data_IF_994517740547
#
_entry.id   IF_994517740547
#
_cell.length_a   1.000
_cell.length_b   1.000
_cell.length_c   1.000
_cell.angle_alpha   90.00
_cell.angle_beta   90.00
_cell.angle_gamma   90.00
#
_symmetry.space_group_name_H-M   'P 1'
#
loop_
_entity.id
_entity.type
_entity.pdbx_description
1 polymer ?
#
# COMPACT_ATOMS: atom_id res chain seq x y z
N UNK A 1 14.92 -1.31 15.57
CA UNK A 1 14.30 -3.03 15.89
C UNK A 1 13.45 -2.30 14.18
N UNK A 2 13.55 -4.00 13.81
CA UNK A 2 13.09 -2.77 12.31
C UNK A 2 11.57 -2.81 12.76
N UNK A 3 10.35 -2.76 12.02
CA UNK A 3 9.17 -2.60 12.06
C UNK A 3 8.80 -3.73 11.44
N UNK A 4 9.35 -4.09 10.17
CA UNK A 4 9.10 -5.10 9.46
C UNK A 4 10.49 -5.71 8.90
N UNK A 5 10.95 -7.13 9.01
CA UNK A 5 11.85 -7.70 8.59
C UNK A 5 11.49 -9.11 7.99
N UNK A 6 12.11 -9.13 7.00
CA UNK A 6 12.32 -10.58 6.44
C UNK A 6 13.55 -11.56 6.03
N UNK A 7 13.55 -12.90 6.35
CA UNK A 7 14.63 -13.38 6.65
C UNK A 7 14.80 -15.13 5.72
N UNK A 8 15.36 -15.36 5.05
CA UNK A 8 15.47 -15.91 3.87
C UNK A 8 14.42 -16.27 3.57
N UNK A 9 13.50 -15.88 3.11
CA UNK A 9 12.15 -15.54 2.75
C UNK A 9 11.76 -16.09 0.83
N UNK A 10 11.22 -17.27 0.95
CA UNK A 10 10.49 -17.62 -0.43
C UNK A 10 8.82 -17.00 -0.59
N UNK A 11 8.91 -16.38 -1.63
CA UNK A 11 7.41 -16.31 -2.01
C UNK A 11 6.93 -16.84 -3.36
N UNK A 12 5.39 -17.34 -3.42
CA UNK A 12 5.46 -18.03 -4.65
C UNK A 12 3.68 -18.59 -4.50
N UNK A 13 3.25 -19.56 -5.44
CA UNK A 13 1.70 -19.85 -5.45
C UNK A 13 2.17 -21.55 -5.61
N UNK A 14 1.29 -21.85 -4.14
CA UNK A 14 1.61 -23.50 -3.65
C UNK A 14 2.86 -23.52 -3.49
N UNK A 15 3.18 -24.63 -4.46
CA UNK A 15 5.41 -25.02 -4.64
C UNK A 15 6.10 -24.39 -5.56
N UNK A 16 5.06 -23.69 -6.21
CA UNK A 16 6.12 -22.47 -7.52
C UNK A 16 6.62 -21.40 -7.12
N UNK A 17 8.18 -21.47 -6.67
CA UNK A 17 9.10 -19.94 -5.78
C UNK A 17 8.70 -19.05 -6.95
N UNK A 18 8.18 -17.91 -6.68
CA UNK A 18 8.86 -16.75 -7.64
C UNK A 18 9.84 -16.12 -7.61
N UNK A 19 10.01 -15.79 -6.36
CA UNK A 19 11.57 -15.45 -5.53
C UNK A 19 11.83 -16.19 -4.21
N UNK A 20 13.10 -16.07 -4.19
CA UNK A 20 13.76 -16.44 -2.66
C UNK A 20 15.12 -15.88 -2.53
N UNK A 21 15.25 -16.35 -1.02
CA UNK A 21 16.39 -15.35 -0.45
C UNK A 21 16.10 -14.16 -0.24
N UNK A 22 14.75 -13.78 0.20
CA UNK A 22 14.43 -12.62 0.13
C UNK A 22 14.80 -11.91 2.14
N UNK A 23 15.72 -11.02 2.27
CA UNK A 23 16.49 -10.51 3.07
C UNK A 23 16.16 -8.85 3.13
N UNK A 24 15.54 -8.51 3.92
CA UNK A 24 15.31 -6.94 3.97
C UNK A 24 14.82 -6.26 5.65
N UNK A 25 14.98 -5.20 5.91
CA UNK A 25 14.39 -4.42 7.37
C UNK A 25 14.23 -3.04 6.82
N UNK A 26 12.52 -3.33 6.91
CA UNK A 26 11.95 -1.56 6.79
C UNK A 26 11.49 -1.33 8.20
N UNK A 27 12.05 0.12 8.53
CA UNK A 27 11.64 0.85 10.09
C UNK A 27 11.02 1.88 9.34
N UNK A 28 10.46 2.03 11.25
CA UNK A 28 9.53 3.31 11.19
C UNK A 28 9.45 4.40 10.37
N UNK A 29 8.58 5.18 9.60
CA UNK A 29 9.05 6.43 8.49
C UNK A 29 9.95 5.94 7.42
N UNK A 30 10.32 4.60 7.16
CA UNK A 30 10.66 4.08 5.51
C UNK A 30 9.79 4.52 4.70
N UNK A 31 9.79 5.08 3.63
CA UNK A 31 9.17 5.06 2.38
C UNK A 31 9.97 4.16 1.77
N UNK A 32 9.67 2.89 1.19
CA UNK A 32 10.01 1.75 0.55
C UNK A 32 9.66 2.08 -0.94
N UNK A 33 10.27 2.08 -1.98
CA UNK A 33 9.94 1.42 -3.38
C UNK A 33 10.48 -0.21 -3.42
N UNK A 34 9.62 -1.00 -4.03
CA UNK A 34 9.89 -2.67 -4.35
C UNK A 34 10.04 -2.46 -5.74
N UNK A 35 10.72 -2.73 -6.87
CA UNK A 35 11.26 -2.54 -7.71
C UNK A 35 11.90 -3.71 -8.72
N UNK A 36 11.79 -3.78 -9.96
CA UNK A 36 12.09 -5.11 -10.52
C UNK A 36 11.10 -5.34 -11.63
N UNK A 37 11.38 -6.62 -12.65
CA UNK A 37 10.85 -6.94 -14.05
C UNK A 37 9.62 -7.64 -13.54
N UNK A 38 8.39 -6.96 -14.30
CA UNK A 38 7.20 -8.32 -14.59
C UNK A 38 7.28 -9.65 -14.11
N UNK A 39 6.54 -10.40 -13.07
CA UNK A 39 6.79 -11.44 -12.50
C UNK A 39 7.72 -11.96 -11.65
N UNK A 40 8.68 -11.04 -10.73
CA UNK A 40 9.60 -11.13 -10.19
C UNK A 40 9.14 -11.12 -8.52
N UNK A 41 8.25 -11.17 -8.73
CA UNK A 41 7.05 -11.68 -7.33
C UNK A 41 6.83 -10.14 -6.14
N UNK A 42 6.90 -8.96 -7.04
CA UNK A 42 6.48 -7.48 -6.11
C UNK A 42 5.34 -8.06 -5.28
N UNK A 43 4.30 -8.29 -6.07
CA UNK A 43 2.91 -8.41 -6.14
C UNK A 43 2.87 -9.22 -4.88
N UNK A 44 3.36 -10.75 -5.08
CA UNK A 44 3.38 -11.59 -4.30
C UNK A 44 4.10 -11.37 -2.87
N UNK A 45 5.18 -10.65 -2.59
CA UNK A 45 6.12 -10.35 -1.97
C UNK A 45 4.72 -9.49 -1.03
N UNK A 46 4.35 -8.43 -1.64
CA UNK A 46 3.67 -7.47 -0.82
C UNK A 46 2.58 -8.13 -0.07
N UNK A 47 1.58 -9.01 -0.66
CA UNK A 47 0.64 -9.91 -0.03
C UNK A 47 0.87 -11.00 0.80
N UNK A 48 2.25 -11.45 0.61
CA UNK A 48 2.91 -12.47 1.71
C UNK A 48 3.49 -11.25 2.98
N UNK A 49 3.76 -9.77 3.00
CA UNK A 49 3.97 -9.16 4.11
C UNK A 49 3.05 -9.06 4.88
N UNK A 50 2.11 -8.87 4.01
CA UNK A 50 0.48 -8.70 4.01
C UNK A 50 -0.39 -9.87 5.08
N UNK A 51 0.10 -11.50 4.87
CA UNK A 51 -0.34 -12.35 5.28
C UNK A 51 -1.52 -12.63 4.57
N UNK A 52 -1.63 -12.07 3.34
CA UNK A 52 -2.46 -12.88 2.58
C UNK A 52 -2.12 -13.93 1.46
N UNK A 53 -1.16 -14.02 1.33
CA UNK A 53 -0.27 -15.57 0.63
C UNK A 53 1.00 -15.47 2.15
N UNK A 54 0.69 -17.30 2.05
CA UNK A 54 1.94 -17.75 2.90
C UNK A 54 2.90 -17.61 2.43
N UNK A 55 4.16 -17.79 3.59
CA UNK A 55 5.54 -17.30 2.15
C UNK A 55 6.03 -19.22 1.78
N UNK A 56 6.41 -19.43 0.93
CA UNK A 56 6.88 -20.91 1.17
C UNK A 56 7.61 -21.28 1.95
N UNK A 57 8.72 -20.74 2.10
CA UNK A 57 9.86 -20.68 3.22
C UNK A 57 10.32 -19.58 4.01
N UNK A 58 11.34 -19.43 5.19
CA UNK A 58 11.59 -18.06 5.62
C UNK A 58 10.18 -18.07 6.01
N UNK A 59 10.33 -16.40 6.90
CA UNK A 59 9.25 -15.83 7.57
C UNK A 59 8.69 -14.30 7.34
N UNK A 60 8.20 -13.14 7.64
CA UNK A 60 8.14 -11.81 7.93
C UNK A 60 7.51 -11.95 9.29
N UNK A 61 8.61 -11.09 10.07
CA UNK A 61 8.22 -10.36 11.62
C UNK A 61 7.93 -9.17 11.50
N UNK A 62 7.00 -9.11 12.28
CA UNK A 62 6.59 -7.51 12.70
C UNK A 62 7.44 -7.41 13.80
N UNK A 63 8.29 -6.38 13.75
CA UNK A 63 8.41 -5.69 14.68
C UNK A 63 7.85 -4.24 15.67
N UNK A 64 8.51 -3.81 17.09
CA UNK A 64 8.03 -2.74 17.38
C UNK A 64 6.37 -2.77 18.62
N UNK A 65 5.81 -3.86 18.15
CA UNK A 65 4.74 -3.92 18.24
C UNK A 65 3.54 -4.02 17.09
N UNK A 66 3.62 -3.97 16.00
CA UNK A 66 3.51 -3.58 15.64
C UNK A 66 2.29 -4.34 14.76
N UNK A 67 0.96 -4.38 14.67
CA UNK A 67 -0.03 -5.11 14.49
C UNK A 67 -0.41 -5.48 12.87
N UNK A 68 -0.84 -6.26 12.63
CA UNK A 68 -1.62 -6.79 10.89
C UNK A 68 -3.01 -5.34 10.90
N UNK A 69 -3.52 -5.71 12.12
CA UNK A 69 -4.89 -4.77 11.53
C UNK A 69 -4.62 -3.18 11.75
N UNK A 70 -2.95 -2.92 12.08
CA UNK A 70 -2.51 -1.57 12.13
C UNK A 70 -1.78 -1.18 10.25
N UNK A 71 -1.78 -2.37 9.62
CA UNK A 71 -1.11 -2.24 8.28
C UNK A 71 -2.79 -1.79 7.15
N UNK A 72 -2.16 -0.96 6.33
CA UNK A 72 -3.44 -0.91 5.18
C UNK A 72 -3.05 -1.45 4.08
N UNK A 73 -3.78 -2.12 3.02
CA UNK A 73 -3.19 -2.31 1.74
C UNK A 73 -4.54 -1.84 0.26
N UNK A 74 -3.77 -1.05 -0.61
CA UNK A 74 -4.02 -0.83 -1.82
C UNK A 74 -3.61 -1.88 -2.81
N UNK A 75 -4.56 -2.57 -2.95
CA UNK A 75 -4.01 -3.46 -4.16
C UNK A 75 -4.57 -3.46 -5.48
N UNK A 76 -4.15 -3.66 -6.60
CA UNK A 76 -4.30 -3.45 -8.19
C UNK A 76 -5.92 -3.28 -7.81
N UNK A 77 -6.30 -2.24 -9.05
CA UNK A 77 -7.47 -2.14 -9.40
C UNK A 77 -8.19 -3.19 -10.48
N UNK A 78 -8.90 -3.77 -10.09
CA UNK A 78 -9.78 -4.93 -11.30
C UNK A 78 -10.88 -3.86 -11.81
N UNK A 79 -11.13 -4.23 -12.98
CA UNK A 79 -12.16 -3.51 -13.66
C UNK A 79 -13.57 -3.35 -13.12
N UNK A 80 -13.83 -4.91 -12.42
CA UNK A 80 -15.39 -4.89 -11.61
C UNK A 80 -15.24 -4.10 -10.52
N UNK A 81 -14.04 -3.49 -9.60
CA UNK A 81 -13.77 -2.77 -8.95
C UNK A 81 -14.15 -0.98 -9.67
N UNK A 82 -13.77 -1.33 -10.56
CA UNK A 82 -14.30 0.63 -11.11
C UNK A 82 -15.69 0.57 -11.15
N UNK A 83 -16.64 -0.52 -11.12
CA UNK A 83 -18.03 -0.66 -11.69
C UNK A 83 -18.82 -0.69 -10.53
N UNK A 84 -18.00 -0.37 -9.30
CA UNK A 84 -18.54 -0.24 -7.90
C UNK A 84 -20.22 0.63 -7.72
N UNK A 85 -21.24 0.10 -7.53
CA UNK A 85 -22.45 0.98 -7.81
C UNK A 85 -22.19 1.11 -6.19
N UNK A 86 -21.57 1.80 -5.02
CA UNK A 86 -21.73 2.79 -3.98
C UNK A 86 -20.96 4.07 -3.88
N UNK A 87 -21.53 4.89 -2.98
CA UNK A 87 -21.20 6.07 -2.78
C UNK A 87 -19.33 6.12 -2.08
N UNK A 88 -18.74 6.95 -2.37
CA UNK A 88 -17.53 7.16 -1.78
C UNK A 88 -17.44 7.36 -0.34
N UNK A 89 -18.06 7.63 0.21
CA UNK A 89 -18.21 7.28 1.68
C UNK A 89 -18.31 5.99 1.97
N UNK A 90 -19.06 5.47 2.02
CA UNK A 90 -19.70 4.18 2.13
C UNK A 90 -18.19 3.19 1.74
N UNK A 91 -17.18 3.54 0.16
CA UNK A 91 -16.24 2.98 0.25
C UNK A 91 -15.15 3.15 1.02
N UNK A 92 -15.10 4.66 1.86
CA UNK A 92 -13.90 4.63 2.81
C UNK A 92 -14.06 3.95 3.69
N UNK A 93 -15.74 4.12 4.48
CA UNK A 93 -16.05 3.67 5.82
C UNK A 93 -15.46 1.97 5.66
N UNK A 94 -16.11 1.04 4.78
CA UNK A 94 -15.33 -0.05 4.31
C UNK A 94 -14.17 -0.39 4.73
N UNK A 95 -13.25 0.40 4.82
CA UNK A 95 -11.44 0.62 5.75
C UNK A 95 -12.14 0.37 7.10
N UNK A 96 -13.03 0.62 7.91
CA UNK A 96 -13.33 1.04 8.91
C UNK A 96 -13.42 -0.91 9.88
N UNK A 97 -13.59 -1.97 8.60
CA UNK A 97 -14.03 -3.09 9.08
C UNK A 97 -13.32 -3.75 10.36
N UNK A 98 -11.89 -2.95 10.25
CA UNK A 98 -11.08 -3.99 11.03
C UNK A 98 -11.40 -3.86 12.12
N UNK A 99 -12.03 -2.63 12.46
CA UNK A 99 -11.71 -1.67 13.85
C UNK A 99 -13.25 -1.62 14.19
N UNK A 100 -13.90 -2.42 13.75
CA UNK A 100 -15.97 -2.67 14.09
C UNK A 100 -15.54 -3.65 15.23
N UNK A 101 -14.52 -4.55 15.17
CA UNK A 101 -15.19 -5.89 15.74
C UNK A 101 -16.41 -6.81 15.40
N UNK A 102 -16.88 -7.01 16.61
CA UNK A 102 -18.47 -7.57 16.52
C UNK A 102 -19.56 -6.78 16.37
N UNK A 103 -19.24 -5.01 16.02
CA UNK A 103 -20.14 -4.16 16.04
C UNK A 103 -20.78 -4.30 14.63
N UNK A 104 -22.25 -4.35 14.20
CA UNK A 104 -22.97 -4.67 13.49
C UNK A 104 -23.10 -3.13 12.49
N UNK A 105 -23.01 -2.00 13.27
CA UNK A 105 -22.50 -0.66 12.53
C UNK A 105 -21.27 0.58 12.93
N UNK A 106 -20.96 0.93 11.86
CA UNK A 106 -20.09 2.36 11.95
C UNK A 106 -20.30 3.00 13.13
N UNK A 107 -19.52 3.47 13.84
CA UNK A 107 -19.76 4.64 15.20
C UNK A 107 -19.14 5.99 14.35
N UNK A 108 -19.48 7.03 15.66
CA UNK A 108 -19.40 8.48 14.87
C UNK A 108 -17.61 8.47 14.94
N UNK A 109 -16.92 7.29 15.74
CA UNK A 109 -15.18 7.72 15.43
C UNK A 109 -14.82 7.24 13.90
N UNK A 110 -15.43 6.12 13.33
CA UNK A 110 -15.19 5.32 12.20
C UNK A 110 -15.38 6.47 11.21
N UNK A 111 -16.78 7.39 11.41
CA UNK A 111 -17.14 8.27 10.35
C UNK A 111 -15.82 9.23 10.28
N UNK A 112 -15.77 9.86 11.65
CA UNK A 112 -14.62 10.95 11.54
C UNK A 112 -13.33 10.30 11.29
N UNK A 113 -13.09 8.88 11.20
CA UNK A 113 -11.53 8.76 10.36
C UNK A 113 -11.68 8.85 9.35
N UNK A 114 -12.77 8.19 8.65
CA UNK A 114 -13.40 7.85 7.01
C UNK A 114 -13.43 9.68 6.67
N UNK A 115 -13.93 10.63 7.11
CA UNK A 115 -13.61 11.85 6.71
C UNK A 115 -12.61 12.45 6.87
N UNK A 116 -11.94 12.35 7.72
CA UNK A 116 -10.33 12.88 7.99
C UNK A 116 -9.35 12.46 6.66
N UNK A 117 -9.85 11.01 6.33
CA UNK A 117 -8.77 10.64 5.41
C UNK A 117 -9.81 10.94 4.34
N UNK A 118 -10.56 10.99 4.07
CA UNK A 118 -10.96 11.71 2.68
C UNK A 118 -10.43 13.35 2.60
N UNK A 119 -10.47 13.69 3.71
CA UNK A 119 -10.02 15.18 3.35
C UNK A 119 -7.97 14.85 2.74
N UNK A 120 -7.93 13.94 3.75
CA UNK A 120 -6.02 13.86 3.82
C UNK A 120 -6.13 13.61 2.05
N UNK A 121 -6.80 12.77 1.33
CA UNK A 121 -6.50 12.62 -0.10
C UNK A 121 -7.51 13.65 -1.05
N UNK A 122 -8.04 13.93 -0.40
CA UNK A 122 -8.42 15.31 -1.44
C UNK A 122 -10.29 14.81 -2.18
N UNK A 123 -10.45 13.73 -1.60
CA UNK A 123 -11.94 13.07 -2.01
C UNK A 123 -13.19 13.53 -1.08
N UNK A 124 -12.88 14.36 0.16
CA UNK A 124 -13.82 14.53 0.42
C UNK A 124 -15.21 15.26 0.12
N UNK A 125 -14.94 16.24 -1.12
CA UNK A 125 -15.92 16.81 -1.79
C UNK A 125 -16.71 16.04 -3.10
N UNK A 126 -16.20 14.57 -2.81
CA UNK A 126 -17.39 13.55 -3.65
C UNK A 126 -17.95 12.26 -2.76
N UNK A 127 -18.02 12.59 -1.72
CA UNK A 127 -18.25 11.83 -0.58
C UNK A 127 -19.59 11.04 -1.36
N UNK A 128 -20.48 11.77 -1.72
CA UNK A 128 -21.92 11.64 -1.98
C UNK A 128 -21.71 11.14 -3.09
N UNK A 129 -21.15 11.22 -4.06
CA UNK A 129 -21.28 10.51 -5.70
C UNK A 129 -20.68 9.32 -5.83
N UNK A 130 -21.58 8.76 -6.96
CA UNK A 130 -21.24 7.20 -6.94
C UNK A 130 -19.70 6.68 -7.51
N UNK A 131 -19.18 5.78 -7.21
CA UNK A 131 -17.85 5.50 -7.30
C UNK A 131 -17.73 5.79 -8.96
N UNK A 132 -18.21 4.58 -9.30
CA UNK A 132 -17.71 4.23 -11.27
C UNK A 132 -17.76 5.89 -11.69
N UNK A 133 -18.75 6.81 -11.45
CA UNK A 133 -19.06 7.88 -12.14
C UNK A 133 -17.49 9.02 -11.86
N UNK A 134 -16.28 8.50 -11.15
CA UNK A 134 -15.11 9.44 -11.31
C UNK A 134 -14.00 8.78 -11.80
N UNK A 135 -13.14 9.91 -12.24
CA UNK A 135 -11.92 10.03 -13.05
C UNK A 135 -11.06 8.28 -11.94
N UNK A 136 -10.37 7.40 -13.09
CA UNK A 136 -9.25 7.05 -12.71
C UNK A 136 -8.47 7.24 -11.19
N UNK A 137 -8.42 8.29 -11.54
CA UNK A 137 -7.28 9.37 -10.38
C UNK A 137 -8.38 9.51 -9.16
N UNK A 138 -8.86 10.02 -9.53
CA UNK A 138 -10.34 10.27 -8.35
C UNK A 138 -10.54 8.91 -7.38
N UNK A 139 -10.93 8.04 -8.29
CA UNK A 139 -11.15 6.74 -7.94
C UNK A 139 -10.07 6.08 -7.14
N UNK A 140 -8.80 5.76 -7.60
CA UNK A 140 -7.49 5.29 -7.04
C UNK A 140 -7.22 6.50 -5.66
N UNK A 141 -7.22 7.89 -5.25
CA UNK A 141 -7.37 8.39 -4.01
C UNK A 141 -8.87 7.97 -3.04
N UNK A 142 -9.57 7.62 -3.98
CA UNK A 142 -10.80 7.25 -2.78
C UNK A 142 -9.96 5.77 -2.09
N UNK A 143 -9.43 4.86 -2.93
CA UNK A 143 -9.31 3.42 -2.32
C UNK A 143 -8.24 3.54 -1.33
N UNK A 144 -7.04 4.69 -2.04
CA UNK A 144 -5.79 5.03 -1.03
C UNK A 144 -6.65 5.89 0.52
N UNK A 145 -7.82 6.30 0.24
CA UNK A 145 -8.65 6.73 1.37
C UNK A 145 -9.30 5.66 2.59
N UNK A 146 -9.56 4.74 1.57
CA UNK A 146 -10.54 3.60 2.40
C UNK A 146 -9.07 2.55 3.12
N UNK A 147 -7.87 2.61 2.09
CA UNK A 147 -6.54 1.70 2.94
C UNK A 147 -6.12 2.32 4.64
N UNK A 148 -6.08 3.83 4.55
CA UNK A 148 -5.85 4.48 5.34
C UNK A 148 -6.55 4.27 6.68
N UNK A 149 -8.20 4.02 6.58
CA UNK A 149 -9.02 4.02 7.17
C UNK A 149 -8.75 2.42 8.44
N UNK A 150 -8.21 1.88 7.32
CA UNK A 150 -7.23 0.32 8.29
C UNK A 150 -5.80 0.36 8.80
N UNK A 151 -5.42 1.60 8.59
CA UNK A 151 -3.59 1.56 8.32
C UNK A 151 -3.83 2.96 9.33
N UNK A 152 -3.04 2.44 10.68
CA UNK A 152 -1.88 3.59 11.63
C UNK A 152 -1.03 3.82 11.08
N UNK A 153 -0.14 2.66 10.93
CA UNK A 153 1.86 2.41 10.57
C UNK A 153 1.86 2.58 9.31
N UNK A 154 1.23 1.41 8.80
CA UNK A 154 1.77 1.07 7.49
C UNK A 154 1.26 0.72 6.78
N UNK A 155 1.39 1.39 5.39
CA UNK A 155 0.66 1.30 4.01
C UNK A 155 1.54 0.55 3.32
N UNK A 156 0.69 -0.58 2.67
CA UNK A 156 1.43 -1.18 1.44
C UNK A 156 0.48 -0.93 -0.35
N UNK A 157 1.35 -0.50 -1.04
CA UNK A 157 1.01 -0.31 -2.00
C UNK A 157 1.39 -0.94 -3.14
N UNK A 158 0.38 -1.27 -4.18
CA UNK A 158 0.42 -2.51 -5.63
C UNK A 158 0.08 -1.63 -6.39
N UNK A 159 1.04 -0.72 -7.44
CA UNK A 159 0.82 0.21 -8.51
C UNK A 159 -0.23 0.96 -8.21
N UNK A 160 0.34 2.11 -7.27
CA UNK A 160 -0.80 2.53 -7.07
C UNK A 160 -1.26 4.24 -8.06
N UNK A 161 -0.38 4.51 -9.03
CA UNK A 161 -0.51 4.83 -10.20
C UNK A 161 -0.28 4.19 -11.66
N UNK A 162 -0.67 3.32 -11.19
CA UNK A 162 -1.05 2.58 -13.26
C UNK A 162 -2.12 3.00 -13.57
N UNK A 163 -1.90 3.35 -14.83
CA UNK A 163 -3.13 3.71 -15.31
C UNK A 163 -3.71 4.91 -15.41
N UNK A 164 -2.99 5.63 -14.56
CA UNK A 164 -2.94 7.12 -14.25
C UNK A 164 -2.69 8.45 -15.17
N UNK A 165 -3.22 9.34 -15.57
CA UNK A 165 -2.70 10.51 -16.39
C UNK A 165 -1.47 10.76 -15.40
N UNK A 166 -0.63 11.92 -16.10
CA UNK A 166 0.60 12.48 -15.57
C UNK A 166 0.23 13.27 -14.22
N UNK A 167 -1.00 14.14 -14.06
CA UNK A 167 -1.10 14.92 -13.47
C UNK A 167 -1.84 14.12 -11.98
N UNK A 168 -2.30 13.28 -12.38
CA UNK A 168 -3.20 12.42 -10.96
C UNK A 168 -1.63 11.67 -10.42
N UNK A 169 -0.94 11.23 -11.71
CA UNK A 169 0.01 10.73 -10.61
C UNK A 169 1.19 11.10 -10.12
N UNK A 170 1.47 12.60 -10.41
CA UNK A 170 1.44 13.58 -9.59
C UNK A 170 1.03 13.47 -8.09
N UNK A 171 0.04 14.13 -8.29
CA UNK A 171 -1.05 14.55 -7.29
C UNK A 171 -0.93 12.84 -6.23
N UNK A 172 -0.97 11.74 -6.39
CA UNK A 172 -0.81 10.15 -5.45
C UNK A 172 0.51 10.56 -5.13
N UNK A 173 1.62 10.89 -5.80
CA UNK A 173 2.76 10.76 -4.96
C UNK A 173 2.93 11.99 -4.20
N UNK A 174 2.36 13.02 -4.13
CA UNK A 174 2.22 14.12 -3.24
C UNK A 174 1.59 13.72 -2.45
N UNK A 175 0.76 13.41 -2.06
CA UNK A 175 -0.44 12.71 -0.75
C UNK A 175 0.63 11.60 -0.61
N UNK A 176 1.28 10.40 -1.06
CA UNK A 176 2.18 9.61 -0.16
C UNK A 176 3.24 10.24 0.63
N UNK A 177 3.94 11.37 -0.30
CA UNK A 177 5.07 11.84 0.78
C UNK A 177 4.73 12.77 1.72
N UNK A 178 3.38 13.24 1.52
CA UNK A 178 2.86 13.79 3.06
C UNK A 178 2.35 13.17 3.95
N UNK A 179 2.31 11.77 3.55
CA UNK A 179 1.40 10.95 4.70
C UNK A 179 3.02 10.36 5.41
N UNK A 180 3.90 9.73 4.53
CA UNK A 180 5.46 10.02 4.72
C UNK A 180 6.25 10.72 5.56
N UNK A 181 5.90 12.13 5.79
CA UNK A 181 6.13 13.12 6.65
C UNK A 181 5.35 13.27 7.48
N UNK A 182 4.22 12.83 7.79
CA UNK A 182 3.81 13.07 9.03
C UNK A 182 3.50 11.40 9.92
N UNK A 183 4.75 11.00 9.47
CA UNK A 183 5.61 9.47 10.14
C UNK A 183 4.85 8.29 9.84
N UNK A 184 3.97 8.10 8.37
CA UNK A 184 3.49 6.71 8.24
C UNK A 184 4.85 5.77 7.07
N UNK A 185 4.63 4.77 7.37
CA UNK A 185 5.63 3.93 6.42
C UNK A 185 5.25 3.70 5.70
N UNK A 186 5.56 3.55 4.50
CA UNK A 186 5.27 3.32 2.92
C UNK A 186 6.34 2.24 2.48
N UNK A 187 5.34 1.42 2.00
CA UNK A 187 5.86 -0.13 0.98
C UNK A 187 4.79 0.29 -0.26
N UNK A 188 5.99 0.63 -1.60
CA UNK A 188 5.17 0.73 -2.84
C UNK A 188 5.65 -0.03 -3.94
N UNK A 189 5.13 -0.78 -4.05
CA UNK A 189 5.77 -1.47 -6.15
C UNK A 189 5.16 -0.60 -7.07
N UNK A 190 6.50 -0.42 -7.93
CA UNK A 190 6.37 0.61 -8.73
C UNK A 190 6.84 0.43 -9.85
N UNK A 191 6.16 0.33 -11.45
CA UNK A 191 6.81 0.45 -12.31
C UNK A 191 7.48 1.70 -12.93
N UNK A 192 7.23 2.73 -12.48
CA UNK A 192 7.30 3.87 -12.92
C UNK A 192 8.50 4.57 -11.72
N UNK A 193 9.95 4.18 -12.12
CA UNK A 193 10.78 4.33 -11.01
C UNK A 193 11.18 5.52 -10.72
N UNK A 194 11.61 6.43 -11.53
CA UNK A 194 12.16 7.41 -11.60
C UNK A 194 11.08 8.96 -10.43
N UNK A 195 10.04 8.48 -11.24
CA UNK A 195 9.42 9.72 -9.75
C UNK A 195 8.61 8.58 -8.52
N UNK A 196 8.98 7.58 -8.49
CA UNK A 196 8.89 6.65 -7.15
C UNK A 196 10.03 7.69 -6.10
N UNK A 197 11.31 6.88 -6.79
CA UNK A 197 12.23 7.54 -6.31
C UNK A 197 12.55 8.61 -6.00
N UNK A 198 11.81 9.61 -6.42
CA UNK A 198 12.17 11.27 -6.03
C UNK A 198 11.22 11.16 -4.24
N UNK A 199 10.69 10.02 -3.99
CA UNK A 199 9.93 10.11 -2.47
C UNK A 199 10.59 8.75 -1.57
N UNK A 200 10.99 8.18 -2.17
CA UNK A 200 11.27 6.86 -1.29
C UNK A 200 12.73 7.19 -0.65
N UNK A 201 13.01 6.42 0.27
CA UNK A 201 14.67 6.46 1.15
C UNK A 201 15.03 5.04 0.97
N UNK A 202 14.36 4.31 0.55
CA UNK A 202 14.86 2.76 0.34
C UNK A 202 14.34 2.26 -1.46
N UNK A 203 14.99 1.40 -1.82
CA UNK A 203 14.91 0.63 -2.81
C UNK A 203 15.15 -0.99 -2.23
N UNK A 204 14.02 -1.95 -2.56
CA UNK A 204 14.04 -3.21 -2.92
C UNK A 204 13.94 -3.48 -4.48
N UNK A 205 14.94 -3.87 -4.50
CA UNK A 205 15.46 -4.58 -5.71
C UNK A 205 14.95 -5.86 -5.78
N UNK A 206 13.76 -6.07 -6.42
CA UNK A 206 13.82 -7.94 -7.20
C UNK A 206 14.28 -8.27 -8.71
N UNK A 207 15.39 -7.98 -8.80
CA UNK A 207 16.13 -8.43 -9.73
C UNK A 207 16.57 -10.17 -9.85
N UNK A 208 17.55 -10.18 -10.16
CA UNK A 208 18.36 -11.34 -10.21
C UNK A 208 18.72 -11.64 -8.83
N UNK A 209 19.11 -11.44 -7.55
CA UNK A 209 19.19 -11.27 -6.23
C UNK A 209 18.57 -10.30 -6.02
N UNK A 210 17.63 -10.31 -5.11
CA UNK A 210 16.79 -9.16 -3.95
C UNK A 210 18.15 -8.83 -2.75
N UNK A 211 18.15 -7.15 -3.38
CA UNK A 211 18.60 -6.05 -2.69
C UNK A 211 17.89 -5.34 -1.96
N UNK A 212 17.98 -5.02 -0.92
CA UNK A 212 17.63 -3.66 -0.03
C UNK A 212 18.74 -2.42 -0.21
N UNK A 213 18.31 -1.76 -0.55
CA UNK A 213 19.46 -0.71 -0.44
C UNK A 213 19.17 0.88 -0.11
N UNK A 214 20.21 1.75 -0.39
CA UNK A 214 19.64 3.06 -0.39
C UNK A 214 19.17 3.95 -1.95
N UNK A 215 18.84 4.69 -1.77
CA UNK A 215 18.28 5.56 -3.32
C UNK A 215 19.46 5.72 -3.70
N UNK A 216 19.83 6.30 -2.84
CA UNK A 216 21.65 6.73 -3.26
C UNK A 216 22.69 5.54 -3.80
N UNK A 217 22.24 4.63 -3.18
CA UNK A 217 23.11 2.76 -3.56
C UNK A 217 22.80 2.64 -5.16
N UNK A 218 21.36 3.15 -5.11
CA UNK A 218 20.60 2.17 -6.28
C UNK A 218 20.88 3.27 -7.61
N UNK A 219 20.99 4.73 -7.26
CA UNK A 219 21.01 5.46 -8.45
C UNK A 219 22.60 5.49 -9.30
N UNK A 220 23.36 5.15 -8.04
CA UNK A 220 25.47 5.27 -8.24
C UNK A 220 26.02 4.05 -9.33
#
# INVERSE_FOLDING_TARGET
>A
MALIAAKDLAVGFGSQVVADKIDFEINSGDFVCIVGENGSGKSTLVKTIMSLLPPISGHVVLGEGLKRTEMGYLGQQTDVQRDFPASVEEIVLSGCLNSCGKRPFFNRQDRKLAEANMVRTGVLNLRRRCYRELSGGQQQRVLLARALCASTRVILLDEPVTGLDPVASAEMYRILADLNRSGMTIVMVSHDIAPALEHATKVLDMGKETVMMSVEDYNG
#
